data_IF_371625268879
#
_entry.id   IF_371625268879
#
_cell.length_a   1.000
_cell.length_b   1.000
_cell.length_c   1.000
_cell.angle_alpha   90.00
_cell.angle_beta   90.00
_cell.angle_gamma   90.00
#
_symmetry.space_group_name_H-M   'P 1'
#
loop_
_entity.id
_entity.type
_entity.pdbx_description
1 polymer ?
#
# COMPACT_ATOMS: atom_id res chain seq x y z
N UNK A 1 -25.71 4.26 -8.67
CA UNK A 1 -24.89 4.19 -8.07
C UNK A 1 -24.01 4.62 -8.63
N UNK A 2 -22.50 5.39 -8.79
CA UNK A 2 -21.54 5.82 -10.08
C UNK A 2 -20.67 6.00 -9.34
N UNK A 3 -19.33 5.44 -9.35
CA UNK A 3 -18.52 5.81 -8.78
C UNK A 3 -17.10 5.73 -9.46
N UNK A 4 -16.38 6.51 -9.25
CA UNK A 4 -14.80 7.15 -10.15
C UNK A 4 -13.78 6.41 -9.13
N UNK A 5 -12.64 6.20 -9.70
CA UNK A 5 -11.39 5.71 -9.35
C UNK A 5 -10.52 6.42 -9.88
N UNK A 6 -9.55 7.50 -9.07
CA UNK A 6 -8.42 8.12 -10.01
C UNK A 6 -7.23 7.73 -9.78
N UNK A 7 -6.36 7.25 -10.46
CA UNK A 7 -4.99 6.44 -10.51
C UNK A 7 -5.28 5.27 -10.45
N UNK A 8 -4.79 4.50 -11.48
CA UNK A 8 -5.18 2.51 -11.94
C UNK A 8 -3.50 2.36 -11.92
N UNK A 9 -3.23 2.58 -10.72
CA UNK A 9 -2.09 1.53 -9.91
C UNK A 9 -2.49 0.80 -9.00
N UNK A 10 -2.19 0.17 -8.40
CA UNK A 10 -2.13 -1.32 -8.38
C UNK A 10 -3.46 -1.40 -6.85
N UNK A 11 -3.66 -0.32 -6.51
CA UNK A 11 -4.99 -0.15 -5.66
C UNK A 11 -5.93 0.40 -6.60
N UNK A 12 -5.61 0.91 -7.76
CA UNK A 12 -7.05 1.49 -7.94
C UNK A 12 -7.20 0.84 -9.09
N UNK A 13 -6.59 -0.27 -9.79
CA UNK A 13 -7.37 -1.22 -10.97
C UNK A 13 -7.77 -1.96 -10.29
N UNK A 14 -7.08 -2.73 -8.91
CA UNK A 14 -7.72 -3.69 -8.20
C UNK A 14 -9.12 -3.20 -7.96
N UNK A 15 -9.25 -2.45 -7.11
CA UNK A 15 -10.60 -1.59 -6.79
C UNK A 15 -11.82 -1.44 -7.83
N UNK A 16 -11.32 -0.99 -8.99
CA UNK A 16 -12.14 -0.37 -9.99
C UNK A 16 -12.54 -1.62 -10.22
N UNK A 17 -11.51 -3.09 -10.56
CA UNK A 17 -11.96 -4.31 -11.22
C UNK A 17 -13.40 -4.81 -10.63
N UNK A 18 -12.71 -5.05 -8.83
CA UNK A 18 -14.04 -5.40 -8.31
C UNK A 18 -15.41 -5.04 -7.98
N UNK A 19 -15.32 -3.66 -7.50
CA UNK A 19 -16.23 -2.84 -7.95
C UNK A 19 -17.56 -3.01 -8.99
N UNK A 20 -16.49 -2.77 -10.40
CA UNK A 20 -17.34 -3.38 -11.55
C UNK A 20 -17.81 -4.66 -11.70
N UNK A 21 -16.47 -5.72 -11.65
CA UNK A 21 -17.24 -7.58 -11.55
C UNK A 21 -18.76 -7.66 -10.05
N UNK A 22 -18.70 -6.99 -9.51
CA UNK A 22 -19.97 -6.86 -8.77
C UNK A 22 -21.07 -5.92 -9.09
N UNK A 23 -21.14 -5.58 -10.10
CA UNK A 23 -21.95 -5.01 -11.08
C UNK A 23 -22.24 -3.33 -10.53
N UNK A 24 -21.44 -2.42 -9.97
CA UNK A 24 -21.24 -1.32 -9.38
C UNK A 24 -20.59 -0.38 -11.04
N UNK A 25 -21.43 0.58 -11.44
CA UNK A 25 -21.19 1.25 -12.85
C UNK A 25 -19.94 1.83 -12.06
N UNK A 26 -18.68 1.84 -12.62
CA UNK A 26 -17.19 2.38 -12.14
C UNK A 26 -16.38 2.77 -13.59
N UNK A 27 -15.85 4.13 -13.21
CA UNK A 27 -15.01 4.97 -13.93
C UNK A 27 -13.84 4.82 -13.53
N UNK A 28 -12.92 3.95 -14.34
CA UNK A 28 -11.18 4.44 -13.70
C UNK A 28 -10.66 5.37 -14.34
N UNK A 29 -9.98 5.99 -14.01
CA UNK A 29 -9.10 7.51 -14.82
C UNK A 29 -7.94 7.21 -14.13
N UNK A 30 -6.94 7.23 -15.56
CA UNK A 30 -5.56 7.65 -15.26
C UNK A 30 -4.88 8.72 -16.06
N UNK A 31 -4.21 9.44 -15.76
CA UNK A 31 -3.25 10.63 -17.19
C UNK A 31 -2.64 9.55 -17.70
N UNK A 32 -2.33 8.90 -17.87
CA UNK A 32 -1.41 8.00 -18.62
C UNK A 32 -2.44 7.28 -19.56
N UNK A 33 -2.58 7.72 -20.71
CA UNK A 33 -3.26 7.41 -21.99
C UNK A 33 -2.73 5.97 -22.58
N UNK A 34 -1.28 5.68 -22.91
CA UNK A 34 -1.23 4.11 -22.65
C UNK A 34 -1.37 2.88 -21.94
N UNK A 35 -1.28 3.40 -21.17
CA UNK A 35 -2.13 2.48 -19.63
C UNK A 35 -3.24 2.39 -19.57
N UNK A 36 -4.05 3.65 -20.14
CA UNK A 36 -5.76 3.26 -20.45
C UNK A 36 -5.75 2.44 -21.31
N UNK A 37 -4.95 2.65 -22.11
CA UNK A 37 -4.94 1.87 -23.78
C UNK A 37 -5.31 0.25 -23.55
N UNK A 38 -3.59 -0.03 -22.43
CA UNK A 38 -3.89 -1.29 -22.32
C UNK A 38 -4.58 -1.96 -21.65
N UNK A 39 -5.64 -1.54 -20.28
CA UNK A 39 -6.48 -1.82 -19.47
C UNK A 39 -7.51 -1.91 -20.60
N UNK A 40 -7.96 -1.26 -21.38
CA UNK A 40 -9.21 -1.37 -22.07
C UNK A 40 -9.07 -2.99 -22.86
N UNK A 41 -7.88 -3.30 -23.23
CA UNK A 41 -8.22 -4.28 -23.76
C UNK A 41 -8.08 -5.48 -22.92
N UNK A 42 -7.98 -5.49 -21.71
CA UNK A 42 -8.34 -6.38 -20.15
C UNK A 42 -7.06 -6.55 -20.09
N UNK A 43 -6.09 -6.04 -20.00
CA UNK A 43 -4.50 -6.27 -20.03
C UNK A 43 -4.09 -5.68 -18.67
N UNK A 44 -3.94 -6.29 -17.13
CA UNK A 44 -2.91 -5.25 -16.44
C UNK A 44 -1.95 -4.82 -16.71
N UNK A 45 -1.36 -3.56 -15.99
CA UNK A 45 -0.15 -3.37 -16.21
C UNK A 45 1.07 -3.57 -15.21
N UNK A 46 0.78 -4.62 -14.42
CA UNK A 46 1.63 -5.47 -13.22
C UNK A 46 0.49 -6.74 -12.79
N UNK A 47 1.42 -8.13 -12.59
CA UNK A 47 1.19 -8.62 -12.68
C UNK A 47 0.53 -9.09 -11.10
N UNK A 48 -1.04 -9.77 -10.60
CA UNK A 48 -1.77 -9.81 -9.42
C UNK A 48 -2.73 -11.32 -9.85
N UNK A 49 -2.39 -12.20 -9.03
CA UNK A 49 -3.20 -13.21 -9.07
C UNK A 49 -5.08 -13.04 -9.45
N UNK A 50 -5.80 -13.79 -10.47
CA UNK A 50 -7.00 -13.48 -10.90
C UNK A 50 -7.15 -11.46 -10.99
N UNK A 51 -6.47 -10.82 -10.95
CA UNK A 51 -6.76 -9.45 -11.78
C UNK A 51 -7.62 -9.79 -13.36
N UNK A 52 -6.23 -10.13 -13.93
CA UNK A 52 -6.78 -9.93 -15.24
C UNK A 52 -8.25 -10.57 -15.40
N UNK A 53 -8.81 -11.62 -15.27
CA UNK A 53 -9.86 -12.44 -15.19
C UNK A 53 -10.88 -11.46 -14.92
N UNK A 54 -10.84 -10.56 -13.89
CA UNK A 54 -11.29 -9.88 -12.87
C UNK A 54 -11.92 -8.77 -13.83
N UNK A 55 -10.83 -7.95 -14.22
CA UNK A 55 -10.78 -6.96 -15.16
C UNK A 55 -11.86 -6.92 -16.69
N UNK A 56 -10.95 -8.57 -16.81
CA UNK A 56 -12.26 -8.70 -18.72
C UNK A 56 -13.83 -8.52 -17.90
N UNK A 57 -14.01 -9.19 -17.14
CA UNK A 57 -15.22 -9.38 -16.55
C UNK A 57 -15.88 -8.28 -16.64
N UNK A 58 -15.03 -7.00 -15.59
CA UNK A 58 -15.51 -6.04 -15.41
C UNK A 58 -16.10 -5.07 -16.55
N UNK A 59 -14.69 -5.20 -17.81
CA UNK A 59 -14.82 -4.62 -19.11
C UNK A 59 -15.95 -4.53 -19.49
N UNK A 60 -16.71 -5.98 -19.74
CA UNK A 60 -17.85 -6.40 -20.33
C UNK A 60 -19.24 -5.55 -19.96
N UNK A 61 -19.01 -5.03 -18.63
CA UNK A 61 -20.78 -4.72 -18.17
C UNK A 61 -20.52 -3.22 -17.33
N UNK A 62 -19.72 -3.38 -16.35
CA UNK A 62 -19.46 -1.65 -15.60
C UNK A 62 -18.59 -1.30 -15.70
N UNK A 63 -17.23 -1.22 -16.04
CA UNK A 63 -16.11 -0.56 -15.94
C UNK A 63 -15.69 0.34 -17.12
N UNK A 64 -15.58 1.48 -17.16
CA UNK A 64 -15.10 2.16 -18.04
C UNK A 64 -14.00 2.44 -18.07
N UNK A 65 -12.86 2.76 -18.64
CA UNK A 65 -11.50 3.22 -18.79
C UNK A 65 -11.37 4.52 -19.63
N UNK A 66 -10.89 5.56 -18.91
CA UNK A 66 -10.26 6.85 -19.82
C UNK A 66 -9.48 7.61 -18.83
N UNK A 67 -8.86 8.04 -19.39
CA UNK A 67 -7.82 9.57 -19.38
C UNK A 67 -8.52 10.75 -19.18
N UNK A 68 -9.39 11.31 -19.36
CA UNK A 68 -10.40 12.06 -18.91
C UNK A 68 -11.13 12.27 -17.53
N UNK A 69 -10.38 13.43 -17.18
CA UNK A 69 -10.93 13.62 -15.27
C UNK A 69 -12.28 13.91 -15.40
N UNK A 70 -12.74 14.61 -16.14
CA UNK A 70 -14.16 15.13 -16.24
C UNK A 70 -14.83 14.03 -16.14
N UNK A 71 -14.83 12.91 -16.28
CA UNK A 71 -15.98 11.79 -15.78
C UNK A 71 -16.33 11.43 -14.51
N UNK A 72 -15.88 12.23 -13.87
CA UNK A 72 -15.76 12.17 -12.65
C UNK A 72 -17.18 12.70 -12.31
N UNK A 73 -18.02 13.59 -13.15
CA UNK A 73 -19.05 14.19 -12.89
C UNK A 73 -20.05 13.30 -13.10
N UNK A 74 -21.35 13.63 -11.91
CA UNK A 74 -22.66 12.73 -11.45
C UNK A 74 -21.85 11.52 -11.30
N UNK A 75 -20.71 11.31 -10.52
CA UNK A 75 -20.10 10.42 -9.89
C UNK A 75 -20.70 10.60 -8.20
N UNK A 76 -21.03 9.42 -7.53
CA UNK A 76 -21.74 9.19 -6.04
C UNK A 76 -20.37 9.34 -4.76
N UNK A 77 -19.72 8.51 -5.62
CA UNK A 77 -18.04 8.65 -4.94
C UNK A 77 -17.40 8.43 -5.68
N UNK A 78 -15.98 9.26 -5.44
CA UNK A 78 -14.55 9.52 -5.96
C UNK A 78 -13.71 9.24 -5.23
N UNK A 79 -12.78 8.20 -5.27
CA UNK A 79 -11.83 7.26 -4.74
C UNK A 79 -10.54 7.89 -5.31
N UNK A 80 -9.99 8.21 -4.52
CA UNK A 80 -8.48 8.74 -5.38
C UNK A 80 -7.32 7.73 -4.62
N UNK A 81 -6.61 7.27 -5.44
CA UNK A 81 -5.46 6.16 -5.68
C UNK A 81 -4.01 6.42 -6.01
N UNK A 82 -3.68 7.66 -6.15
CA UNK A 82 -2.64 7.50 -7.18
C UNK A 82 -1.22 7.87 -5.88
N UNK A 83 -0.60 7.48 -7.13
CA UNK A 83 0.50 7.00 -5.58
C UNK A 83 1.16 8.10 -5.24
N UNK A 84 2.49 7.67 -3.93
CA UNK A 84 2.61 8.61 -3.16
C UNK A 84 4.11 8.61 -3.13
N UNK A 85 4.70 8.86 -3.73
CA UNK A 85 6.38 8.36 -3.50
C UNK A 85 7.10 8.78 -2.72
N UNK A 86 8.36 8.29 -2.25
CA UNK A 86 9.25 8.55 -1.42
C UNK A 86 10.28 9.90 -2.23
N UNK A 87 10.40 10.64 -1.35
CA UNK A 87 11.30 11.81 -1.79
C UNK A 87 12.65 11.23 -1.31
N UNK A 88 14.11 11.64 -1.89
CA UNK A 88 15.37 11.57 -1.39
C UNK A 88 15.76 11.72 0.02
N UNK A 89 14.91 12.88 0.32
CA UNK A 89 14.94 12.90 1.89
C UNK A 89 13.91 12.09 2.89
N UNK A 90 13.60 11.08 2.65
CA UNK A 90 12.55 10.11 3.12
C UNK A 90 11.15 10.80 3.17
N UNK A 91 10.81 12.05 2.82
CA UNK A 91 9.48 12.40 3.15
C UNK A 91 8.62 11.45 2.22
N UNK A 92 7.21 11.66 2.13
CA UNK A 92 6.74 10.92 0.89
C UNK A 92 5.75 12.46 -0.32
N UNK A 93 6.49 12.26 -0.85
CA UNK A 93 5.53 13.25 -2.19
C UNK A 93 4.24 13.12 -2.68
N UNK A 94 3.83 14.20 -1.84
CA UNK A 94 1.97 14.85 -2.14
C UNK A 94 2.08 15.51 -3.73
N UNK A 95 2.91 15.74 -4.35
CA UNK A 95 2.50 16.28 -5.55
C UNK A 95 1.46 15.77 -6.30
N UNK A 96 1.16 14.33 -6.61
CA UNK A 96 -0.47 13.60 -7.53
C UNK A 96 -1.22 13.84 -6.66
N UNK A 97 -1.28 14.14 -5.69
CA UNK A 97 -2.33 14.22 -4.66
C UNK A 97 -2.78 15.43 -4.85
N UNK A 98 -2.38 16.52 -4.65
CA UNK A 98 -2.09 18.01 -4.59
C UNK A 98 -2.80 18.09 -5.84
N UNK A 99 -2.56 17.62 -7.05
CA UNK A 99 -2.67 17.95 -8.39
C UNK A 99 -4.40 17.83 -8.52
N UNK A 100 -4.39 15.97 -8.17
CA UNK A 100 -5.54 15.51 -8.40
C UNK A 100 -6.68 16.16 -7.40
N UNK A 101 -6.61 16.83 -6.32
CA UNK A 101 -7.30 17.36 -5.30
C UNK A 101 -7.56 18.75 -5.95
N UNK A 102 -6.90 19.53 -6.56
CA UNK A 102 -6.79 20.78 -6.94
C UNK A 102 -7.89 21.09 -8.44
N UNK A 103 -7.57 19.49 -9.18
CA UNK A 103 -8.65 19.12 -10.39
C UNK A 103 -10.02 18.67 -9.84
N UNK A 104 -10.20 18.07 -9.07
CA UNK A 104 -11.30 17.16 -8.47
C UNK A 104 -12.01 18.66 -7.56
N UNK A 105 -11.51 19.17 -7.43
CA UNK A 105 -11.89 20.40 -6.72
C UNK A 105 -12.96 21.55 -7.49
N UNK A 106 -12.10 21.72 -8.70
CA UNK A 106 -12.54 22.84 -10.01
C UNK A 106 -13.69 22.02 -10.29
N UNK A 107 -14.12 20.42 -10.66
CA UNK A 107 -14.76 19.88 -11.44
C UNK A 107 -16.54 19.67 -10.18
N UNK A 108 -15.86 19.28 -9.00
CA UNK A 108 -17.24 19.45 -8.09
C UNK A 108 -17.48 21.22 -8.17
N UNK A 109 -17.00 21.99 -8.36
CA UNK A 109 -17.67 23.65 -8.31
C UNK A 109 -19.02 23.37 -8.84
N UNK A 110 -19.12 22.71 -10.48
CA UNK A 110 -20.01 23.01 -11.31
C UNK A 110 -21.27 21.89 -11.00
N UNK A 111 -20.53 20.46 -9.97
CA UNK A 111 -21.36 19.71 -9.91
C UNK A 111 -22.74 19.93 -8.97
N UNK A 112 -23.63 19.50 -9.39
CA UNK A 112 -25.07 19.57 -8.71
C UNK A 112 -25.22 18.52 -7.37
N UNK A 113 -24.55 17.43 -7.53
CA UNK A 113 -24.32 16.21 -6.63
C UNK A 113 -23.51 16.94 -5.81
N UNK A 114 -23.59 16.11 -4.61
CA UNK A 114 -22.51 16.47 -3.20
C UNK A 114 -22.06 14.76 -3.40
N UNK A 115 -20.52 15.30 -4.03
CA UNK A 115 -19.96 13.51 -4.28
C UNK A 115 -19.43 13.60 -2.43
N UNK A 116 -19.01 11.98 -2.46
CA UNK A 116 -17.97 11.95 -1.52
C UNK A 116 -16.66 11.47 -2.00
N UNK A 117 -15.74 11.61 -1.31
CA UNK A 117 -14.31 12.07 -1.90
C UNK A 117 -13.70 11.30 -1.00
N UNK A 118 -13.12 10.08 -1.43
CA UNK A 118 -12.29 9.06 -0.26
C UNK A 118 -11.23 8.99 -0.45
N UNK A 119 -10.21 9.81 -0.50
CA UNK A 119 -8.64 9.58 -0.36
C UNK A 119 -8.10 8.00 0.38
N UNK A 120 -7.74 6.88 -0.73
CA UNK A 120 -7.49 5.87 -0.46
C UNK A 120 -5.60 5.63 -0.57
N UNK A 121 -5.15 6.28 -1.00
CA UNK A 121 -4.02 6.82 -1.13
C UNK A 121 -3.11 6.73 0.32
N UNK A 122 -2.19 6.02 0.42
CA UNK A 122 -1.34 6.64 1.98
C UNK A 122 -0.64 7.71 2.13
N UNK A 123 -1.35 8.35 2.60
CA UNK A 123 -0.72 9.92 3.05
C UNK A 123 -0.28 9.74 4.44
N UNK A 124 0.90 11.06 4.82
CA UNK A 124 1.38 11.29 6.46
C UNK A 124 0.16 11.89 7.19
N UNK A 125 0.02 11.42 8.64
CA UNK A 125 -1.01 11.70 9.45
C UNK A 125 -1.24 13.36 9.42
N UNK A 126 -2.54 13.95 9.43
CA UNK A 126 -2.54 15.61 9.09
C UNK A 126 -2.35 16.49 7.69
N UNK A 127 -1.78 14.93 6.75
CA UNK A 127 -2.29 15.45 4.79
C UNK A 127 -3.55 15.43 4.92
N UNK A 128 -4.81 14.93 5.18
CA UNK A 128 -6.07 15.55 4.78
C UNK A 128 -6.34 16.89 5.10
N UNK A 129 -6.42 16.92 6.62
CA UNK A 129 -6.67 18.46 7.05
C UNK A 129 -5.59 19.88 6.83
N UNK A 130 -4.65 19.37 6.33
CA UNK A 130 -3.71 20.42 6.30
C UNK A 130 -3.16 20.65 4.25
N UNK A 131 -3.58 19.67 3.98
CA UNK A 131 -2.92 19.95 2.75
C UNK A 131 -4.13 19.67 1.95
N UNK A 132 -5.02 18.58 1.73
CA UNK A 132 -6.19 18.35 0.68
C UNK A 132 -7.49 18.77 1.09
N UNK A 133 -7.84 19.02 2.36
CA UNK A 133 -8.96 19.99 2.63
C UNK A 133 -8.79 21.49 1.90
N UNK A 134 -7.89 22.01 2.62
CA UNK A 134 -7.76 23.79 2.03
C UNK A 134 -7.77 23.31 0.70
N UNK A 135 -7.24 22.34 -0.13
CA UNK A 135 -7.09 22.78 -1.75
C UNK A 135 -8.57 22.30 -1.98
N UNK A 136 -9.35 21.48 -1.88
CA UNK A 136 -10.66 20.91 -2.25
C UNK A 136 -11.60 22.25 -2.23
N UNK A 137 -11.34 22.86 -0.77
CA UNK A 137 -12.45 24.16 -0.48
C UNK A 137 -12.44 25.02 -1.42
N UNK A 138 -11.00 25.45 -1.62
CA UNK A 138 -10.55 26.77 -2.15
C UNK A 138 -10.73 26.44 -3.86
N UNK A 139 -10.61 25.20 -4.20
CA UNK A 139 -10.88 25.08 -5.72
C UNK A 139 -12.27 24.98 -5.75
N UNK A 140 -13.01 24.67 -5.48
CA UNK A 140 -14.60 24.32 -5.17
C UNK A 140 -15.61 25.24 -4.61
N UNK A 141 -15.10 25.92 -4.23
CA UNK A 141 -16.02 26.98 -3.74
C UNK A 141 -17.02 26.23 -2.60
N UNK A 142 -16.59 25.22 -2.24
CA UNK A 142 -17.52 24.61 -1.10
C UNK A 142 -17.05 24.13 -0.02
N UNK A 143 -17.88 23.76 0.61
CA UNK A 143 -17.23 23.30 2.50
C UNK A 143 -18.11 21.51 2.65
N UNK A 144 -16.52 20.79 2.92
CA UNK A 144 -16.72 20.05 3.21
C UNK A 144 -17.86 19.48 4.31
N UNK A 145 -18.06 18.48 4.70
CA UNK A 145 -19.31 18.09 5.64
C UNK A 145 -20.66 18.75 5.15
N UNK A 146 -20.52 19.65 4.06
CA UNK A 146 -21.97 20.36 4.42
C UNK A 146 -22.34 20.28 2.49
N UNK A 147 -21.51 20.59 1.43
CA UNK A 147 -21.73 20.32 -0.04
C UNK A 147 -20.66 19.02 -0.62
N UNK A 148 -19.92 18.46 -0.07
CA UNK A 148 -19.37 17.09 0.09
C UNK A 148 -18.67 16.24 0.94
N UNK A 149 -18.71 15.08 0.96
CA UNK A 149 -18.29 14.70 1.87
C UNK A 149 -16.86 14.42 1.79
N UNK A 150 -15.51 14.88 2.62
CA UNK A 150 -14.23 13.70 2.66
C UNK A 150 -13.61 13.15 3.80
N UNK A 151 -13.28 11.93 3.25
CA UNK A 151 -12.82 10.68 4.38
C UNK A 151 -11.79 10.00 3.73
N UNK A 152 -10.72 9.84 4.40
CA UNK A 152 -9.66 9.07 4.46
C UNK A 152 -10.15 7.26 4.79
N UNK A 153 -9.52 6.81 3.68
CA UNK A 153 -10.16 5.71 3.83
C UNK A 153 -8.67 4.72 3.39
N UNK A 154 -7.63 4.54 4.33
CA UNK A 154 -6.26 3.76 3.89
C UNK A 154 -6.82 2.45 3.18
N UNK A 155 -5.73 1.39 2.35
CA UNK A 155 -6.16 0.35 2.34
C UNK A 155 -5.17 -0.53 3.08
N UNK A 156 -5.39 -1.71 2.99
CA UNK A 156 -4.77 -2.63 3.37
C UNK A 156 -4.24 -3.87 2.73
N UNK A 157 -4.28 -3.78 1.57
CA UNK A 157 -3.93 -4.65 0.45
C UNK A 157 -3.05 -5.23 0.60
N UNK A 158 -2.43 -6.65 0.40
CA UNK A 158 -1.19 -7.69 -0.02
C UNK A 158 -1.20 -7.87 -1.21
N UNK A 159 -0.44 -7.66 -1.63
CA UNK A 159 0.20 -7.66 -3.19
C UNK A 159 0.36 -9.46 -3.07
N UNK A 160 -0.45 -10.24 -4.52
CA UNK A 160 -0.30 -11.33 -4.77
C UNK A 160 -1.51 -12.02 -3.74
N UNK A 161 -2.48 -10.96 -2.95
CA UNK A 161 -4.20 -11.27 -2.52
C UNK A 161 -4.98 -9.90 -2.74
N UNK A 162 -5.15 -9.20 -3.31
CA UNK A 162 -5.14 -7.83 -3.35
C UNK A 162 -7.00 -8.16 -3.74
N UNK A 163 -6.99 -8.57 -5.02
CA UNK A 163 -8.80 -9.20 -5.06
C UNK A 163 -9.45 -9.50 -3.78
N UNK A 164 -8.73 -10.12 -3.13
CA UNK A 164 -9.40 -11.14 -2.38
C UNK A 164 -9.78 -9.94 -0.91
N UNK A 165 -8.37 -9.38 -0.54
CA UNK A 165 -8.51 -7.71 0.10
C UNK A 165 -9.15 -6.98 0.02
N UNK A 166 -9.11 -6.86 -1.06
CA UNK A 166 -10.56 -5.67 -1.65
C UNK A 166 -12.23 -6.51 -1.28
N UNK A 167 -12.22 -7.67 -1.57
CA UNK A 167 -13.72 -8.69 -1.45
C UNK A 167 -13.83 -8.29 0.19
N UNK A 168 -13.04 -9.15 0.82
CA UNK A 168 -12.86 -9.21 2.27
C UNK A 168 -11.51 -8.63 2.96
N UNK A 169 -11.60 -7.76 3.24
CA UNK A 169 -9.95 -6.96 3.86
C UNK A 169 -10.63 -7.48 5.21
N UNK A 170 -9.97 -7.53 6.05
CA UNK A 170 -9.26 -7.88 7.38
C UNK A 170 -10.16 -6.53 8.40
N UNK A 171 -10.47 -5.09 7.94
CA UNK A 171 -10.91 -4.11 8.66
C UNK A 171 -11.18 -2.84 7.98
N UNK A 172 -12.10 -2.30 7.70
CA UNK A 172 -12.75 -0.74 6.96
C UNK A 172 -12.27 0.21 7.68
N UNK A 173 -11.43 1.46 7.36
CA UNK A 173 -11.29 2.59 8.36
C UNK A 173 -11.73 3.96 7.52
N UNK A 174 -12.50 4.69 8.00
CA UNK A 174 -13.43 5.63 7.68
C UNK A 174 -13.01 6.70 8.77
N UNK A 175 -11.91 8.02 7.75
CA UNK A 175 -11.58 8.78 8.66
C UNK A 175 -12.44 9.95 7.85
N UNK A 176 -13.09 10.52 9.14
CA UNK A 176 -14.03 11.98 8.75
C UNK A 176 -14.47 12.72 9.62
N UNK A 177 -15.34 13.31 9.43
CA UNK A 177 -16.66 14.34 10.32
C UNK A 177 -17.16 13.34 10.10
N UNK A 178 -18.62 13.28 11.11
CA UNK A 178 -19.57 12.71 11.15
C UNK A 178 -20.96 13.47 10.98
N UNK A 179 -20.81 13.45 9.82
CA UNK A 179 -21.98 13.99 9.07
C UNK A 179 -22.69 13.22 8.10
N UNK A 180 -23.79 13.47 7.26
CA UNK A 180 -24.36 12.21 6.29
C UNK A 180 -23.83 11.57 5.31
N UNK A 181 -22.64 12.18 4.72
CA UNK A 181 -21.35 11.33 4.05
C UNK A 181 -20.89 10.35 4.62
N UNK A 182 -20.10 10.35 5.54
CA UNK A 182 -19.75 9.23 6.79
C UNK A 182 -21.08 8.15 6.71
N UNK A 183 -22.48 8.42 7.26
CA UNK A 183 -23.29 7.27 6.97
C UNK A 183 -23.93 6.64 5.92
N UNK A 184 -23.67 7.60 4.75
CA UNK A 184 -23.82 6.78 3.22
C UNK A 184 -22.27 5.96 2.97
N UNK A 185 -21.36 6.95 3.09
CA UNK A 185 -20.25 6.07 3.38
C UNK A 185 -20.16 4.33 4.02
N UNK A 186 -20.20 4.13 5.05
CA UNK A 186 -20.29 2.91 6.04
C UNK A 186 -21.47 2.69 5.45
N UNK A 187 -22.99 2.57 5.41
CA UNK A 187 -24.13 1.82 4.51
C UNK A 187 -23.12 1.29 3.15
N UNK A 188 -22.69 2.20 2.53
CA UNK A 188 -22.07 1.48 1.40
C UNK A 188 -20.58 0.90 1.51
N UNK A 189 -19.69 0.59 2.51
CA UNK A 189 -18.95 -0.84 2.78
C UNK A 189 -19.85 -1.60 3.48
N UNK A 190 -20.48 -1.36 4.61
CA UNK A 190 -21.27 -2.70 4.76
C UNK A 190 -22.10 -3.85 4.08
N UNK A 191 -22.54 -2.95 2.47
CA UNK A 191 -22.84 -3.64 1.55
C UNK A 191 -22.10 -4.47 0.49
N UNK A 192 -20.64 -3.72 0.50
CA UNK A 192 -19.56 -3.79 -0.71
C UNK A 192 -18.72 -4.85 0.32
N UNK A 193 -18.35 -4.86 1.23
CA UNK A 193 -17.74 -5.32 2.37
C UNK A 193 -18.58 -6.46 3.57
N UNK A 194 -19.38 -7.33 3.49
CA UNK A 194 -20.51 -7.87 4.34
C UNK A 194 -19.62 -8.82 5.24
N UNK A 195 -19.74 -8.32 6.86
CA UNK A 195 -19.40 -8.85 7.75
C UNK A 195 -18.11 -8.47 7.84
N UNK A 196 -17.49 -7.47 7.48
CA UNK A 196 -16.08 -6.82 7.53
C UNK A 196 -16.37 -5.70 8.65
N UNK A 197 -15.45 -5.63 9.90
CA UNK A 197 -15.37 -4.53 10.74
C UNK A 197 -15.34 -3.16 10.16
N UNK A 198 -15.86 -2.44 10.56
CA UNK A 198 -15.64 -1.06 10.09
C UNK A 198 -15.45 -0.23 11.52
N UNK A 199 -14.42 0.58 10.92
CA UNK A 199 -13.80 1.97 12.28
C UNK A 199 -14.33 2.82 11.65
N UNK A 200 -15.08 3.85 12.47
CA UNK A 200 -14.84 5.27 12.22
C UNK A 200 -14.42 5.98 13.29
N UNK A 201 -13.35 6.75 12.47
CA UNK A 201 -12.43 7.78 13.49
C UNK A 201 -12.53 8.89 12.52
N UNK A 202 -11.05 9.88 13.39
CA UNK A 202 -10.90 11.46 12.24
C UNK A 202 -10.57 10.94 11.32
N UNK A 203 -9.92 11.99 10.60
CA UNK A 203 -8.86 11.63 9.38
C UNK A 203 -7.28 11.47 9.81
N UNK A 204 -6.94 12.11 10.73
CA UNK A 204 -5.49 11.57 11.43
C UNK A 204 -5.05 10.61 11.64
N UNK A 205 -6.20 9.83 12.64
CA UNK A 205 -6.29 8.60 13.18
C UNK A 205 -6.69 7.13 12.44
N UNK A 206 -7.44 7.87 11.19
CA UNK A 206 -7.28 6.31 9.72
C UNK A 206 -6.07 6.84 9.27
N UNK A 207 -5.36 8.15 9.14
CA UNK A 207 -3.95 7.97 8.69
C UNK A 207 -2.74 7.16 9.15
N UNK A 208 -2.75 7.35 10.85
CA UNK A 208 -1.98 6.99 11.15
C UNK A 208 -1.96 4.87 11.58
N UNK A 209 -3.20 4.57 11.30
CA UNK A 209 -4.11 3.52 11.61
C UNK A 209 -3.05 2.61 10.58
N UNK A 210 -2.83 3.30 9.14
CA UNK A 210 -2.24 2.35 7.96
C UNK A 210 -0.69 2.12 8.54
N UNK A 211 -0.03 3.57 8.89
CA UNK A 211 1.28 3.55 9.56
C UNK A 211 1.48 2.86 10.45
N UNK A 212 0.64 2.48 11.34
CA UNK A 212 0.53 1.73 12.92
C UNK A 212 1.15 0.29 12.19
N UNK A 213 -0.25 -0.50 11.48
CA UNK A 213 -0.20 -1.58 10.63
C UNK A 213 0.79 -2.09 10.07
N UNK A 214 1.57 -0.66 9.14
CA UNK A 214 3.01 -1.08 8.53
C UNK A 214 3.82 -1.45 9.34
N UNK A 215 4.20 -0.53 10.59
CA UNK A 215 5.10 -0.31 11.31
C UNK A 215 5.26 -2.07 12.07
N UNK A 216 4.16 -2.22 12.54
CA UNK A 216 3.68 -3.39 13.64
C UNK A 216 4.35 -4.54 12.54
N UNK A 217 3.77 -4.79 11.25
CA UNK A 217 4.46 -6.06 10.47
C UNK A 217 5.98 -5.74 9.95
N UNK A 218 6.46 -4.92 9.47
CA UNK A 218 8.05 -4.73 10.17
C UNK A 218 8.65 -4.88 11.13
N UNK A 219 8.33 -4.74 12.14
CA UNK A 219 8.64 -4.77 13.39
C UNK A 219 8.91 -6.56 13.69
N UNK A 220 7.56 -7.17 13.29
CA UNK A 220 7.56 -9.01 13.10
C UNK A 220 8.71 -9.40 12.97
N UNK A 221 8.85 -9.09 11.12
CA UNK A 221 9.93 -9.29 10.50
C UNK A 221 11.52 -8.99 10.76
N UNK A 222 11.48 -7.97 11.48
CA UNK A 222 12.99 -7.66 11.57
C UNK A 222 13.27 -8.03 13.50
N UNK A 223 11.83 -8.58 14.53
CA UNK A 223 12.10 -9.25 15.34
C UNK A 223 12.70 -10.74 15.03
N UNK A 224 11.49 -11.59 14.34
CA UNK A 224 12.07 -12.71 14.04
C UNK A 224 13.54 -13.05 13.21
N UNK A 225 13.95 -12.20 12.32
CA UNK A 225 15.11 -11.92 11.44
C UNK A 225 16.23 -11.74 12.82
N UNK A 226 16.16 -11.13 13.67
CA UNK A 226 17.03 -10.86 15.22
C UNK A 226 17.12 -12.40 15.57
N UNK A 227 15.99 -12.63 16.04
CA UNK A 227 16.23 -13.84 16.51
C UNK A 227 16.93 -15.16 15.67
N UNK A 228 16.39 -15.18 14.75
CA UNK A 228 17.18 -16.15 13.63
C UNK A 228 18.88 -15.76 13.76
N UNK A 229 19.42 -14.77 13.43
CA UNK A 229 20.79 -14.66 13.34
C UNK A 229 21.36 -15.04 15.42
N UNK A 230 20.66 -15.01 15.98
CA UNK A 230 21.18 -15.24 17.26
C UNK A 230 21.29 -16.79 17.81
N UNK A 231 19.66 -17.36 16.83
CA UNK A 231 19.72 -18.95 16.32
C UNK A 231 21.29 -19.51 15.74
N UNK A 232 21.81 -19.30 14.86
CA UNK A 232 22.75 -19.83 13.86
C UNK A 232 24.37 -19.38 14.89
N UNK A 233 24.44 -18.65 16.04
CA UNK A 233 25.10 -18.88 17.13
C UNK A 233 25.30 -19.76 17.97
N UNK A 234 24.01 -20.46 18.18
CA UNK A 234 23.51 -21.38 19.31
C UNK A 234 23.22 -22.91 18.64
N UNK A 235 24.17 -23.75 19.08
CA UNK A 235 24.07 -25.14 18.38
C UNK A 235 22.55 -25.42 18.75
N UNK A 236 22.21 -26.38 18.04
CA UNK A 236 20.86 -26.99 17.71
C UNK A 236 19.48 -26.18 18.04
N UNK A 237 19.96 -25.34 17.94
CA UNK A 237 18.41 -23.72 17.93
C UNK A 237 17.58 -24.05 16.39
N UNK A 238 16.88 -24.37 16.63
CA UNK A 238 15.56 -23.42 15.31
C UNK A 238 14.77 -22.73 14.90
N UNK A 239 14.66 -21.85 14.12
CA UNK A 239 13.85 -20.68 14.01
C UNK A 239 12.62 -20.84 13.89
N UNK A 240 12.45 -21.34 12.80
CA UNK A 240 11.01 -22.45 12.68
C UNK A 240 10.14 -23.11 13.47
N UNK A 241 10.94 -23.57 14.27
CA UNK A 241 10.01 -23.98 15.49
C UNK A 241 9.86 -23.02 16.66
N UNK A 242 10.91 -22.10 16.51
CA UNK A 242 10.54 -20.95 17.53
C UNK A 242 9.24 -19.73 16.96
N UNK A 243 9.43 -19.71 15.79
CA UNK A 243 8.39 -18.90 14.92
C UNK A 243 7.36 -19.59 15.29
N UNK A 244 6.96 -20.82 14.80
CA UNK A 244 5.50 -21.69 14.97
C UNK A 244 5.43 -21.74 16.51
N UNK A 245 6.26 -21.76 17.79
CA UNK A 245 5.65 -22.17 18.73
C UNK A 245 5.25 -20.44 19.35
N UNK A 246 5.96 -19.18 19.53
CA UNK A 246 5.55 -18.11 19.57
C UNK A 246 4.22 -17.58 18.82
N UNK A 247 4.13 -18.27 17.66
CA UNK A 247 2.96 -17.99 16.87
C UNK A 247 1.55 -18.97 17.09
N UNK A 248 1.80 -19.90 17.92
CA UNK A 248 0.57 -20.27 18.36
C UNK A 248 -0.33 -19.77 19.33
N UNK A 249 0.18 -18.60 19.70
CA UNK A 249 0.01 -17.53 21.40
C UNK A 249 -0.79 -16.73 19.81
N UNK A 250 -2.17 -16.79 20.59
CA UNK A 250 -3.36 -15.81 20.01
C UNK A 250 -3.26 -14.26 20.24
N UNK A 251 -2.01 -14.03 21.17
CA UNK A 251 -1.48 -12.42 21.25
C UNK A 251 -0.87 -12.15 20.47
N UNK A 252 0.29 -12.83 20.48
CA UNK A 252 1.38 -12.72 18.88
C UNK A 252 0.38 -13.36 17.70
N UNK A 253 0.21 -14.62 16.67
CA UNK A 253 -0.03 -15.05 16.08
C UNK A 253 0.80 -15.26 14.91
N UNK A 254 0.58 -16.24 13.85
CA UNK A 254 1.32 -16.88 13.23
C UNK A 254 2.02 -15.82 11.89
N UNK A 255 1.42 -15.01 11.34
CA UNK A 255 1.23 -14.31 10.23
C UNK A 255 3.00 -12.96 10.57
N UNK A 256 3.47 -13.25 9.13
CA UNK A 256 4.95 -12.39 9.76
C UNK A 256 5.99 -12.47 10.38
N UNK A 257 5.96 -14.00 11.05
CA UNK A 257 7.44 -14.87 11.63
C UNK A 257 7.92 -15.51 10.78
N UNK A 258 8.19 -15.78 9.24
CA UNK A 258 8.73 -16.18 9.01
C UNK A 258 10.57 -15.57 8.63
N UNK A 259 11.48 -16.06 9.30
CA UNK A 259 12.56 -15.37 8.96
C UNK A 259 13.61 -15.95 7.80
N UNK A 260 14.04 -14.34 7.53
CA UNK A 260 14.51 -14.50 5.68
C UNK A 260 14.94 -13.33 5.72
N UNK A 261 15.25 -12.87 4.05
CA UNK A 261 16.31 -11.86 4.14
C UNK A 261 15.91 -10.15 4.61
N UNK A 262 14.88 -10.35 5.32
CA UNK A 262 14.28 -8.71 5.49
C UNK A 262 12.79 -8.80 4.42
N UNK A 263 12.23 -7.58 5.04
CA UNK A 263 11.09 -6.65 3.88
C UNK A 263 11.84 -5.72 2.97
N UNK A 264 11.38 -6.18 1.90
CA UNK A 264 11.31 -5.18 0.85
C UNK A 264 10.10 -4.47 0.40
N UNK A 265 9.44 -4.51 -1.15
CA UNK A 265 8.50 -4.18 -1.92
C UNK A 265 8.27 -2.55 -1.51
N UNK A 266 7.18 -2.11 -2.64
CA UNK A 266 6.73 -0.80 -2.20
C UNK A 266 6.10 0.16 -1.02
N UNK A 267 6.35 -0.94 0.18
CA UNK A 267 5.08 -0.19 0.73
C UNK A 267 5.41 -0.08 2.32
N UNK A 268 6.16 -1.37 2.74
CA UNK A 268 7.23 -1.37 3.85
C UNK A 268 8.31 -0.37 4.14
N UNK A 269 9.20 -0.43 3.28
CA UNK A 269 10.52 0.09 3.47
C UNK A 269 9.99 1.73 3.37
N UNK A 270 8.92 2.15 2.44
CA UNK A 270 8.70 4.04 2.42
C UNK A 270 7.69 3.78 3.34
N UNK A 271 7.09 3.42 4.23
CA UNK A 271 5.61 3.71 5.53
C UNK A 271 7.21 3.63 6.94
N UNK A 272 7.69 2.76 7.15
CA UNK A 272 8.95 3.18 8.07
C UNK A 272 9.22 4.45 8.09
N UNK A 273 9.79 4.36 6.91
CA UNK A 273 10.47 5.67 6.27
C UNK A 273 10.42 7.00 6.90
N UNK A 274 8.91 7.29 6.49
CA UNK A 274 7.78 8.38 6.05
C UNK A 274 7.52 8.59 7.52
N UNK A 275 6.71 7.43 8.36
CA UNK A 275 6.55 7.18 9.77
C UNK A 275 8.20 8.29 10.59
N UNK A 276 8.88 7.41 10.71
CA UNK A 276 10.00 8.17 10.97
C UNK A 276 10.66 9.48 10.81
N UNK A 277 10.31 9.92 9.87
CA UNK A 277 10.76 11.34 9.46
C UNK A 277 9.66 11.98 9.97
N UNK A 278 8.37 12.55 9.91
CA UNK A 278 7.17 12.56 10.49
C UNK A 278 7.42 12.44 12.07
N UNK A 279 8.16 11.72 12.86
CA UNK A 279 8.10 11.34 14.44
C UNK A 279 9.30 12.51 14.55
N UNK A 280 10.29 12.27 14.04
CA UNK A 280 11.80 13.68 13.98
C UNK A 280 11.27 15.07 14.03
N UNK A 281 10.30 15.17 12.88
CA UNK A 281 9.91 16.77 12.78
C UNK A 281 9.20 17.17 13.56
N UNK A 282 8.13 16.47 14.20
CA UNK A 282 7.67 16.61 15.78
C UNK A 282 8.44 16.74 17.27
N UNK A 283 9.57 16.41 16.91
CA UNK A 283 10.05 16.13 18.44
C UNK A 283 10.27 14.89 18.95
N UNK A 284 9.69 13.89 18.55
CA UNK A 284 9.15 11.84 19.02
C UNK A 284 10.52 11.71 18.41
N UNK A 285 11.45 10.80 19.29
CA UNK A 285 12.30 10.09 19.10
C UNK A 285 11.50 8.71 18.55
N UNK A 286 11.70 8.17 17.43
CA UNK A 286 11.50 6.58 17.07
C UNK A 286 12.32 5.82 17.23
N UNK A 287 12.50 5.54 18.34
CA UNK A 287 13.82 4.92 18.64
C UNK A 287 13.76 3.25 17.87
N UNK A 288 12.10 2.51 18.67
CA UNK A 288 11.68 1.17 18.05
C UNK A 288 11.73 1.19 16.47
N UNK A 289 11.36 1.77 15.91
CA UNK A 289 11.51 1.59 14.16
C UNK A 289 12.53 2.21 13.88
N UNK A 290 13.74 3.13 14.52
CA UNK A 290 15.03 3.16 14.04
C UNK A 290 15.65 1.84 13.86
N UNK A 291 15.31 0.77 14.99
CA UNK A 291 15.72 -0.33 15.06
C UNK A 291 15.74 -1.03 14.55
N UNK A 292 13.74 -1.29 14.16
CA UNK A 292 13.89 -2.36 13.01
C UNK A 292 14.06 -1.47 11.69
N UNK A 293 14.30 -0.53 11.15
CA UNK A 293 15.18 0.07 9.83
C UNK A 293 16.32 -0.45 9.85
N UNK A 294 17.21 -0.60 10.96
CA UNK A 294 18.57 -0.71 11.13
C UNK A 294 18.60 -2.21 11.22
N UNK A 295 17.98 -2.69 11.84
CA UNK A 295 17.48 -4.23 11.89
C UNK A 295 17.69 -5.12 10.38
N UNK A 296 16.74 -4.36 9.57
CA UNK A 296 16.61 -4.80 8.60
C UNK A 296 17.84 -4.37 7.30
N UNK A 297 17.76 -3.17 7.14
CA UNK A 297 19.18 -3.02 6.37
C UNK A 297 20.49 -3.81 6.98
N UNK A 298 20.73 -4.79 8.24
CA UNK A 298 21.80 -4.91 8.79
C UNK A 298 21.38 -6.51 7.88
N UNK A 299 20.28 -7.07 7.63
CA UNK A 299 20.39 -8.68 7.47
C UNK A 299 20.91 -9.08 6.22
N UNK A 300 20.95 -8.32 5.24
CA UNK A 300 21.52 -8.59 3.50
C UNK A 300 23.04 -8.88 4.45
N UNK A 301 23.75 -7.79 4.93
CA UNK A 301 25.10 -7.93 5.77
C UNK A 301 25.28 -9.30 6.46
N UNK A 302 24.29 -9.98 7.01
CA UNK A 302 24.31 -11.62 8.12
C UNK A 302 24.22 -12.05 7.03
N UNK A 303 23.33 -12.17 5.44
CA UNK A 303 23.72 -13.35 4.83
C UNK A 303 24.97 -13.06 4.50
N UNK A 304 25.33 -12.02 3.59
CA UNK A 304 26.52 -12.03 3.01
C UNK A 304 28.11 -13.00 3.89
N UNK A 305 27.89 -12.73 5.44
CA UNK A 305 28.52 -13.45 6.27
C UNK A 305 28.57 -14.81 6.25
N UNK A 306 26.94 -15.02 6.27
CA UNK A 306 26.43 -16.52 6.21
C UNK A 306 27.06 -17.05 5.18
N UNK A 307 27.17 -16.61 3.70
CA UNK A 307 27.94 -17.20 2.76
C UNK A 307 29.52 -17.21 2.47
N UNK A 308 29.99 -16.35 2.74
CA UNK A 308 31.43 -16.14 3.17
C UNK A 308 31.77 -17.53 4.22
N UNK A 309 31.12 -17.27 5.50
CA UNK A 309 31.35 -18.85 6.75
C UNK A 309 30.92 -20.11 5.87
N UNK A 310 30.04 -20.26 5.22
CA UNK A 310 30.20 -21.82 3.83
C UNK A 310 30.84 -21.47 2.84
N UNK A 311 31.32 -21.06 2.16
CA UNK A 311 31.87 -21.23 0.60
C UNK A 311 33.04 -20.67 0.76
N UNK A 312 33.67 -20.06 2.05
CA UNK A 312 34.98 -19.40 2.16
C UNK A 312 35.01 -18.40 0.58
N UNK A 313 36.20 -18.00 0.33
CA UNK A 313 36.29 -16.56 -0.37
C UNK A 313 35.30 -16.25 -1.82
N UNK A 314 34.62 -15.42 -1.58
CA UNK A 314 33.34 -15.45 -2.93
C UNK A 314 33.69 -14.98 -4.28
N UNK A 315 34.99 -13.98 -4.34
CA UNK A 315 35.71 -14.07 -5.65
C UNK A 315 36.01 -14.95 -6.46
N UNK A 316 35.37 -14.87 -7.75
CA UNK A 316 35.63 -16.48 -8.64
C UNK A 316 34.44 -17.37 -8.33
N UNK A 317 33.76 -17.77 -7.17
CA UNK A 317 32.46 -18.45 -7.14
C UNK A 317 31.40 -18.28 -7.82
N UNK A 318 30.62 -19.24 -8.32
CA UNK A 318 29.23 -19.26 -9.89
C UNK A 318 28.22 -19.36 -8.49
N UNK A 319 27.56 -18.67 -8.17
CA UNK A 319 26.34 -18.17 -7.10
C UNK A 319 24.93 -18.11 -7.90
N UNK A 320 23.96 -18.80 -8.20
CA UNK A 320 22.62 -19.28 -8.74
C UNK A 320 22.00 -18.46 -7.61
N UNK A 321 21.13 -17.22 -7.55
CA UNK A 321 20.16 -16.66 -6.79
C UNK A 321 18.95 -16.85 -8.06
N UNK A 322 17.73 -17.66 -6.81
CA UNK A 322 16.64 -18.06 -7.45
C UNK A 322 15.20 -17.12 -6.80
N UNK A 323 14.83 -16.51 -7.77
CA UNK A 323 13.87 -15.31 -7.73
C UNK A 323 14.33 -13.81 -7.17
N UNK A 324 13.77 -13.01 -7.80
CA UNK A 324 14.51 -11.50 -7.68
C UNK A 324 13.41 -10.82 -7.28
N UNK A 325 11.82 -10.96 -7.36
CA UNK A 325 10.52 -10.46 -6.80
C UNK A 325 11.08 -10.06 -5.36
N UNK A 326 10.65 -8.86 -4.28
CA UNK A 326 10.36 -8.99 -3.08
C UNK A 326 9.94 -10.35 -2.21
N UNK A 327 8.73 -10.46 -2.56
CA UNK A 327 8.15 -11.80 -2.26
C UNK A 327 7.35 -13.00 -3.12
N UNK A 328 7.12 -13.96 -2.88
CA UNK A 328 6.53 -14.87 -3.83
C UNK A 328 5.14 -14.31 -4.79
N UNK A 329 4.88 -14.66 -5.65
CA UNK A 329 3.35 -14.55 -6.18
C UNK A 329 3.12 -12.87 -6.86
N UNK A 330 4.27 -12.55 -6.96
CA UNK A 330 4.18 -10.66 -7.64
C UNK A 330 5.67 -10.90 -8.81
N UNK A 331 4.90 -9.87 -9.71
CA UNK A 331 6.63 -9.04 -10.23
C UNK A 331 7.16 -7.84 -9.86
N UNK A 332 6.67 -7.59 -8.88
CA UNK A 332 7.63 -6.29 -8.03
C UNK A 332 8.57 -6.60 -6.95
N UNK A 333 9.66 -5.77 -8.02
CA UNK A 333 10.99 -5.95 -7.58
C UNK A 333 11.67 -4.81 -6.85
N UNK A 334 10.75 -3.71 -6.54
CA UNK A 334 10.83 -2.81 -5.65
C UNK A 334 11.81 -3.07 -4.41
N UNK A 335 12.65 -2.31 -4.08
CA UNK A 335 12.84 -2.11 -2.98
C UNK A 335 13.92 -4.25 -2.39
N UNK A 336 13.98 -4.72 -3.63
CA UNK A 336 13.96 -6.27 -3.32
C UNK A 336 15.41 -7.08 -2.92
N UNK A 337 15.11 -7.93 -1.80
CA UNK A 337 16.07 -7.77 -0.66
C UNK A 337 17.41 -8.76 -1.52
N UNK A 338 16.59 -9.96 -2.62
CA UNK A 338 17.68 -10.90 -3.23
C UNK A 338 18.33 -9.67 -4.32
N UNK A 339 17.93 -8.76 -4.83
CA UNK A 339 18.46 -7.35 -5.50
C UNK A 339 19.69 -6.72 -5.24
N UNK A 340 19.66 -6.84 -3.92
CA UNK A 340 20.42 -5.85 -3.10
C UNK A 340 21.39 -7.16 -3.18
N UNK A 341 21.19 -8.65 -2.81
CA UNK A 341 22.33 -9.47 -2.46
C UNK A 341 23.24 -9.53 -3.77
N UNK A 342 22.31 -9.77 -4.64
CA UNK A 342 22.99 -9.87 -5.97
C UNK A 342 24.11 -8.79 -6.06
N UNK A 343 23.65 -7.65 -5.99
CA UNK A 343 24.42 -6.33 -5.88
C UNK A 343 25.41 -6.93 -5.08
N UNK A 344 26.00 -7.15 -3.84
CA UNK A 344 26.82 -7.38 -3.09
C UNK A 344 27.84 -8.46 -3.22
N UNK A 345 27.36 -9.40 -4.24
CA UNK A 345 27.54 -10.74 -4.34
C UNK A 345 28.75 -10.67 -5.92
N UNK A 346 28.56 -9.83 -6.80
CA UNK A 346 29.10 -9.21 -7.80
C UNK A 346 30.26 -8.30 -7.24
N UNK A 347 29.68 -7.42 -6.33
CA UNK A 347 30.86 -6.26 -5.98
C UNK A 347 31.85 -7.08 -5.20
N UNK A 348 31.71 -8.11 -4.53
CA UNK A 348 32.24 -9.66 -4.03
C UNK A 348 33.41 -10.17 -4.75
N UNK A 349 32.89 -10.07 -6.11
CA UNK A 349 33.59 -10.91 -7.10
C UNK A 349 33.06 -12.22 -7.54
N UNK A 350 31.73 -12.48 -6.77
CA UNK A 350 31.30 -13.55 -7.77
C UNK A 350 30.55 -13.27 -9.09
N UNK A 351 30.78 -14.38 -9.67
CA UNK A 351 29.53 -14.98 -10.93
C UNK A 351 28.59 -15.48 -10.73
N UNK A 352 27.01 -14.42 -10.58
CA UNK A 352 26.02 -14.28 -10.65
C UNK A 352 25.19 -14.38 -11.36
N UNK A 353 24.19 -16.04 -11.29
CA UNK A 353 23.06 -16.29 -12.37
C UNK A 353 21.66 -16.09 -11.81
#
# INVERSE_FOLDING_TARGET
MKIAVIGLGFVGLTLSSVLASKGITTVGIDSDGKKCSKIVKGIPTFFEPNLEKTLKKALKKNLIITDKLSSINNCDFIFITVGTPQKKNGEIDLSFIKTVAKSVGKLISENKKKPIILIKSTIIPGTMKDVVLPILERNSKKKAGKDFGLISNPEFLQESQAIQDTIKPHVVVLGGYRTKFMKKTEKFFSQFNPNVPIIITNHQTAEMIKYANNSFLATKISFINQLANICQEIPDTNIDYIAQAIGLDPRIGNLFLNAGPGYGGSCLPKDIKAIINLSSKIGVQPTLLNAVEKTNKQQISNIMKLIKHNIGKIKGKKITVLGVAFKPNTDDIRDSTSIELIRRLIKSGAIVT
#
